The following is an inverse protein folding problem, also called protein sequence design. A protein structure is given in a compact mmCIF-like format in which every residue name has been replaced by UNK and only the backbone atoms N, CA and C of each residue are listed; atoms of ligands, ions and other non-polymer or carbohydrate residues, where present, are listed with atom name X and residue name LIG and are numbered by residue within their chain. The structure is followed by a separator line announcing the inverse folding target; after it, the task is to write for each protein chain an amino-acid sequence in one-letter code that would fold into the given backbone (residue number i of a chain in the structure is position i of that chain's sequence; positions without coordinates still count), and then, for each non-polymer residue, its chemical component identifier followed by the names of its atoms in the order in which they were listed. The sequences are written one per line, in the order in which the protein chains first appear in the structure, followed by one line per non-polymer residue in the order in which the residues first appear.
data_IF_104634433617
#
_entry.id   IF_104634433617
#
_cell.length_a   1.000
_cell.length_b   1.000
_cell.length_c   1.000
_cell.angle_alpha   90.00
_cell.angle_beta   90.00
_cell.angle_gamma   90.00
#
_symmetry.space_group_name_H-M   'P 1'
#
loop_
_entity.id
_entity.type
_entity.pdbx_description
1 polymer ?
#
# COMPACT_ATOMS: atom_id res chain seq x y z
N UNK A 1 -19.46 14.49 9.75
CA UNK A 1 -18.94 15.07 8.86
C UNK A 1 -18.19 13.64 8.23
N UNK A 2 -18.99 13.39 6.91
CA UNK A 2 -18.68 11.84 6.69
C UNK A 2 -17.54 11.65 5.98
N UNK A 3 -17.25 10.73 6.22
CA UNK A 3 -16.05 10.00 5.20
C UNK A 3 -16.47 9.49 3.87
N UNK A 4 -15.45 10.72 2.78
CA UNK A 4 -16.06 10.27 1.07
C UNK A 4 -15.92 8.76 0.85
N UNK A 5 -17.09 7.95 0.81
CA UNK A 5 -16.85 6.50 0.46
C UNK A 5 -16.61 6.47 -1.19
N UNK A 6 -15.62 7.15 -1.02
CA UNK A 6 -14.49 7.06 -2.44
C UNK A 6 -13.48 7.04 -2.00
N UNK A 7 -12.94 5.51 -1.47
CA UNK A 7 -11.93 5.38 -1.30
C UNK A 7 -11.30 3.47 -1.72
N UNK A 8 -12.53 2.87 -2.40
CA UNK A 8 -12.29 1.40 -2.22
C UNK A 8 -11.99 0.80 -3.91
N UNK A 9 -11.00 2.06 -4.41
CA UNK A 9 -10.82 1.57 -5.63
C UNK A 9 -10.01 2.48 -6.40
N UNK A 10 -8.74 2.49 -5.71
CA UNK A 10 -7.42 2.98 -6.40
C UNK A 10 -6.65 1.65 -7.03
N UNK A 11 -7.41 1.11 -7.62
CA UNK A 11 -7.40 -0.68 -8.37
C UNK A 11 -6.65 0.57 -10.09
N UNK A 12 -4.84 0.77 -10.21
CA UNK A 12 -4.57 0.60 -11.48
C UNK A 12 -5.05 -1.39 -11.43
N UNK A 13 -6.00 -1.19 -12.21
CA UNK A 13 -5.97 -2.70 -13.17
C UNK A 13 -5.14 -3.14 -13.26
N UNK A 14 -5.23 -4.55 -12.65
CA UNK A 14 -4.51 -5.57 -13.54
C UNK A 14 -5.43 -6.73 -13.12
N UNK A 15 -6.35 -6.30 -14.06
CA UNK A 15 -7.57 -7.61 -14.64
C UNK A 15 -6.51 -8.27 -15.67
N UNK A 16 -6.54 -9.33 -15.40
CA UNK A 16 -6.56 -10.67 -15.98
C UNK A 16 -5.73 -10.60 -17.70
N UNK A 17 -4.58 -10.25 -17.74
CA UNK A 17 -3.30 -11.13 -18.49
C UNK A 17 -2.29 -10.82 -18.61
N UNK A 18 -1.79 -11.34 -17.73
CA UNK A 18 -0.21 -11.84 -17.63
C UNK A 18 0.36 -13.32 -17.16
N UNK A 19 0.53 -13.84 -18.17
CA UNK A 19 0.98 -15.07 -18.57
C UNK A 19 2.64 -15.15 -18.63
N UNK A 20 3.43 -13.71 -18.43
CA UNK A 20 4.54 -13.88 -18.05
C UNK A 20 5.08 -12.92 -17.40
N UNK A 21 5.88 -13.27 -16.27
CA UNK A 21 6.37 -12.99 -15.00
C UNK A 21 5.55 -12.85 -13.61
N UNK A 22 5.35 -13.50 -12.46
CA UNK A 22 5.01 -12.98 -10.92
C UNK A 22 5.34 -12.00 -10.98
N UNK A 23 4.51 -11.22 -10.51
CA UNK A 23 4.29 -9.96 -9.50
C UNK A 23 5.36 -9.80 -8.00
N UNK A 24 6.04 -9.29 -8.07
CA UNK A 24 6.66 -9.48 -6.24
C UNK A 24 5.79 -8.47 -5.39
N UNK A 25 5.24 -8.75 -4.19
CA UNK A 25 4.24 -8.55 -3.68
C UNK A 25 4.96 -7.97 -2.05
N UNK A 26 4.75 -6.91 -2.02
CA UNK A 26 4.83 -6.71 -0.36
C UNK A 26 3.76 -6.30 0.41
N UNK A 27 3.47 -6.27 1.40
CA UNK A 27 2.23 -6.12 2.63
C UNK A 27 2.77 -5.51 3.70
N UNK A 28 2.37 -3.91 3.93
CA UNK A 28 2.06 -3.41 5.32
C UNK A 28 0.74 -3.19 6.12
N UNK A 29 0.94 -3.65 7.42
CA UNK A 29 -0.51 -3.33 8.29
C UNK A 29 -0.31 -1.94 8.93
N UNK A 30 -0.80 -1.67 8.75
CA UNK A 30 -0.14 0.10 9.52
C UNK A 30 -2.03 0.25 10.55
N UNK A 31 -1.58 0.74 11.54
CA UNK A 31 -2.33 1.39 12.55
C UNK A 31 -3.16 2.88 12.38
N UNK A 32 -2.74 3.77 11.88
CA UNK A 32 -3.39 4.85 11.48
C UNK A 32 -4.40 5.00 10.67
N UNK A 33 -5.53 5.42 10.88
CA UNK A 33 -6.53 6.06 10.01
C UNK A 33 -6.51 5.95 8.18
N UNK A 34 -7.05 5.69 7.64
CA UNK A 34 -7.12 5.69 6.14
C UNK A 34 -6.63 7.53 5.84
N UNK A 35 -7.34 8.38 6.49
CA UNK A 35 -6.94 10.00 6.04
C UNK A 35 -5.85 10.22 6.33
N UNK A 36 -5.35 9.56 7.43
CA UNK A 36 -3.86 9.92 7.59
C UNK A 36 -2.51 9.64 6.46
N UNK A 37 -3.15 8.03 6.21
CA UNK A 37 -1.90 7.55 5.39
C UNK A 37 -2.24 7.71 3.37
N UNK A 38 -3.60 7.88 3.44
CA UNK A 38 -4.19 8.29 1.70
C UNK A 38 -2.85 9.48 1.28
N UNK A 39 -2.72 10.58 1.91
CA UNK A 39 -1.54 11.66 1.65
C UNK A 39 0.02 11.14 1.62
N UNK A 40 0.11 9.81 2.36
CA UNK A 40 1.53 9.39 2.22
C UNK A 40 1.94 8.24 0.94
N UNK A 41 0.32 7.44 0.48
CA UNK A 41 0.12 6.88 -0.55
C UNK A 41 0.62 7.45 -1.94
N UNK A 42 -0.28 8.66 -1.81
CA UNK A 42 -0.56 9.61 -3.21
C UNK A 42 1.03 9.88 -3.47
N UNK A 43 1.53 10.61 -2.55
CA UNK A 43 2.94 11.21 -2.73
C UNK A 43 3.94 10.22 -3.13
N UNK A 44 3.64 9.05 -2.46
CA UNK A 44 4.40 7.26 -3.07
C UNK A 44 4.30 7.47 -4.52
N UNK A 45 3.33 7.20 -4.96
CA UNK A 45 2.84 6.84 -6.10
C UNK A 45 3.48 8.07 -7.03
N UNK A 46 3.67 9.44 -6.80
CA UNK A 46 4.66 10.77 -7.40
C UNK A 46 6.09 9.89 -7.48
N UNK A 47 6.56 9.34 -6.46
CA UNK A 47 7.97 8.87 -6.35
C UNK A 47 7.77 7.37 -7.46
N UNK A 48 6.97 7.05 -6.98
CA UNK A 48 6.48 5.37 -7.75
C UNK A 48 5.70 5.16 -9.09
N UNK A 49 5.71 5.75 -10.02
CA UNK A 49 4.61 5.97 -10.78
C UNK A 49 3.94 4.50 -11.33
N UNK A 50 5.19 3.77 -11.29
CA UNK A 50 5.12 1.78 -12.31
C UNK A 50 4.32 1.06 -11.00
N UNK A 51 4.37 1.84 -9.44
CA UNK A 51 4.28 0.61 -8.57
C UNK A 51 2.84 0.40 -8.19
N UNK A 52 2.05 -0.58 -8.12
CA UNK A 52 0.39 -0.92 -8.28
C UNK A 52 0.59 -1.27 -6.43
N UNK A 53 -0.35 0.21 -6.12
CA UNK A 53 -0.23 0.11 -4.69
C UNK A 53 -2.34 -0.08 -4.25
N UNK A 54 -2.15 -0.90 -3.25
CA UNK A 54 -3.51 -1.09 -2.77
C UNK A 54 -3.76 -0.69 -1.16
N UNK A 55 -4.54 -0.25 -0.78
CA UNK A 55 -4.85 -0.07 0.69
C UNK A 55 -6.41 -0.66 0.93
N UNK A 56 -6.65 -1.16 2.31
CA UNK A 56 -7.69 -1.97 2.32
C UNK A 56 -8.62 -2.06 3.92
N UNK A 57 -9.22 -0.59 4.27
CA UNK A 57 -9.36 -0.37 5.58
C UNK A 57 -9.89 -1.47 5.84
N UNK A 58 -9.85 -2.08 7.56
CA UNK A 58 -10.16 -2.92 8.24
C UNK A 58 -11.26 -2.60 9.17
N UNK A 59 -12.40 -2.86 9.26
CA UNK A 59 -13.33 -2.11 10.26
C UNK A 59 -13.16 -3.41 11.77
N UNK A 60 -13.00 -2.89 12.86
CA UNK A 60 -13.29 -3.94 13.79
C UNK A 60 -11.96 -4.79 13.98
N UNK A 61 -10.73 -4.03 14.03
CA UNK A 61 -9.69 -4.76 14.08
C UNK A 61 -8.96 -3.86 15.00
N UNK A 62 -8.48 -4.44 16.47
CA UNK A 62 -7.87 -3.89 17.35
C UNK A 62 -6.04 -3.64 17.03
N UNK A 63 -5.82 -4.42 16.33
CA UNK A 63 -4.07 -4.52 15.95
C UNK A 63 -3.76 -3.34 14.55
N UNK A 64 -4.54 -3.52 13.31
CA UNK A 64 -3.85 -2.63 12.76
C UNK A 64 -5.73 -1.98 11.98
N UNK A 65 -5.60 -0.96 11.25
CA UNK A 65 -6.82 -0.25 10.39
C UNK A 65 -6.77 -0.27 8.73
N UNK A 66 -5.70 -0.55 8.24
CA UNK A 66 -5.61 -0.73 6.88
C UNK A 66 -4.28 -1.68 6.42
N UNK A 67 -4.53 -2.37 5.60
CA UNK A 67 -3.56 -3.22 4.97
C UNK A 67 -3.26 -2.55 3.57
N UNK A 68 -1.92 -2.35 3.52
CA UNK A 68 -1.66 -1.34 2.09
C UNK A 68 -0.73 -3.02 1.51
N UNK A 69 -0.91 -2.99 0.34
CA UNK A 69 -0.17 -4.14 -0.77
C UNK A 69 1.03 -3.29 -1.74
N UNK A 70 2.08 -3.52 -2.03
CA UNK A 70 2.50 -2.84 -2.63
C UNK A 70 3.50 -4.06 -3.78
N UNK A 71 2.92 -3.85 -5.38
CA UNK A 71 3.32 -5.16 -6.27
C UNK A 71 4.42 -4.35 -7.44
N UNK A 72 4.97 -5.18 -7.64
CA UNK A 72 5.76 -4.70 -8.97
C UNK A 72 6.50 -5.98 -9.73
N UNK A 73 6.44 -5.77 -11.03
CA UNK A 73 7.64 -6.58 -12.01
C UNK A 73 8.87 -6.33 -11.68
N UNK A 74 9.26 -5.47 -10.62
CA UNK A 74 10.65 -5.29 -10.71
C UNK A 74 10.72 -5.73 -9.02
N UNK A 75 11.53 -6.29 -8.50
CA UNK A 75 12.03 -6.35 -7.17
C UNK A 75 13.06 -5.28 -6.34
N UNK A 76 13.65 -4.90 -7.04
CA UNK A 76 14.58 -3.83 -6.69
C UNK A 76 13.93 -2.38 -6.63
N UNK A 77 13.18 -2.39 -7.79
CA UNK A 77 11.95 -1.20 -7.14
C UNK A 77 10.91 -0.86 -6.24
N UNK A 78 10.63 -2.44 -5.89
CA UNK A 78 9.83 -2.83 -5.26
C UNK A 78 10.52 -2.43 -3.65
N UNK A 79 11.47 -3.25 -3.74
CA UNK A 79 12.50 -2.87 -2.43
C UNK A 79 12.86 -1.54 -1.89
N UNK A 80 12.94 -0.50 -3.18
CA UNK A 80 12.95 0.97 -2.58
C UNK A 80 12.00 1.75 -2.27
N UNK A 81 10.78 1.34 -3.34
CA UNK A 81 9.27 1.63 -2.85
C UNK A 81 8.83 1.51 -1.48
N UNK A 82 9.12 0.34 -1.06
CA UNK A 82 8.84 -0.43 0.05
C UNK A 82 9.53 0.30 1.51
N UNK A 83 10.85 0.39 1.44
CA UNK A 83 11.70 1.13 2.07
C UNK A 83 11.15 2.62 2.08
N UNK A 84 11.10 3.24 1.11
CA UNK A 84 10.55 4.48 1.24
C UNK A 84 9.13 4.91 1.80
N UNK A 85 7.99 3.89 1.77
CA UNK A 85 6.86 3.99 2.47
C UNK A 85 7.55 4.06 4.26
N UNK A 86 8.35 3.02 4.14
CA UNK A 86 8.75 2.73 6.04
C UNK A 86 9.07 3.78 6.54
N UNK A 87 9.87 4.90 6.19
CA UNK A 87 10.35 5.89 6.45
C UNK A 87 9.76 7.09 6.05
N UNK A 88 8.77 6.60 5.63
CA UNK A 88 7.61 8.19 5.48
C UNK A 88 6.27 7.80 6.63
N UNK A 89 6.71 6.33 6.90
CA UNK A 89 5.17 6.12 7.66
C UNK A 89 5.87 6.84 8.94
N UNK A 90 4.62 7.36 9.52
CA UNK A 90 5.05 7.77 11.46
C UNK A 90 5.43 6.97 12.10
N UNK A 91 6.66 6.98 13.20
CA UNK A 91 6.67 5.91 13.93
C UNK A 91 5.76 4.86 15.13
N UNK A 92 5.84 3.39 14.97
CA UNK A 92 5.15 3.23 15.39
C UNK A 92 3.68 2.64 14.56
N UNK A 93 3.33 3.56 13.39
CA UNK A 93 2.12 3.11 12.89
C UNK A 93 2.12 1.89 12.22
N UNK A 94 3.27 1.28 11.36
CA UNK A 94 3.56 0.18 11.01
C UNK A 94 3.37 -1.00 12.02
N UNK A 95 2.79 -2.17 12.01
CA UNK A 95 2.34 -3.03 13.01
C UNK A 95 2.78 -4.48 12.26
N UNK A 96 3.22 -4.71 10.99
CA UNK A 96 3.35 -5.84 11.16
C UNK A 96 3.86 -5.64 8.79
N UNK A 97 4.81 -6.59 8.79
CA UNK A 97 5.17 -6.59 7.12
C UNK A 97 4.92 -7.98 6.92
N UNK A 98 4.72 -8.51 5.41
CA UNK A 98 5.02 -9.36 4.90
C UNK A 98 5.38 -9.09 3.31
N UNK A 99 6.52 -10.17 3.23
CA UNK A 99 7.05 -10.53 1.57
C UNK A 99 8.56 -10.25 1.42
N UNK A 100 9.17 -10.53 2.51
CA UNK A 100 10.95 -10.29 2.53
C UNK A 100 11.61 -10.67 1.81
#
# INVERSE_FOLDING_TARGET
PGIPKILHERFRVIKEDFRDAPFYLKVVYVKEGEGVIAAILNSLLESFPDLLLGSYPVLDNPDYKVKVTLESKDRDYLDRAFDRLLHTLPKGAVQRTEGS
#
